data_IF_037226810087
#
_entry.id   IF_037226810087
#
_cell.length_a   1.000
_cell.length_b   1.000
_cell.length_c   1.000
_cell.angle_alpha   90.00
_cell.angle_beta   90.00
_cell.angle_gamma   90.00
#
_symmetry.space_group_name_H-M   'P 1'
#
loop_
_entity.id
_entity.type
_entity.pdbx_description
1 polymer ?
#
# COMPACT_ATOMS: atom_id res chain seq x y z
N UNK A 1 -1.35 -0.68 -1.13
CA UNK A 1 0.59 -0.73 -1.19
C UNK A 1 0.24 0.63 -2.43
N UNK A 2 1.81 0.96 -2.08
CA UNK A 2 2.23 2.20 -2.48
C UNK A 2 3.47 2.11 -3.09
N UNK A 3 3.61 2.34 -4.79
CA UNK A 3 4.77 1.85 -4.90
C UNK A 3 5.52 3.28 -4.88
N UNK A 4 6.85 3.13 -4.46
CA UNK A 4 8.02 4.23 -4.20
C UNK A 4 8.98 3.34 -4.02
N UNK A 5 10.23 4.33 -4.07
CA UNK A 5 11.84 3.80 -3.65
C UNK A 5 12.15 3.09 -2.57
N UNK A 6 11.35 3.02 -1.47
CA UNK A 6 10.90 2.40 -0.39
C UNK A 6 11.36 1.25 -0.20
N UNK A 7 10.46 0.36 -2.04
CA UNK A 7 10.27 -1.00 -1.70
C UNK A 7 11.43 -1.53 -2.06
N UNK A 8 12.54 -0.61 -3.46
CA UNK A 8 13.66 -1.13 -3.49
C UNK A 8 14.93 -1.29 -2.37
N UNK A 9 14.65 0.09 -2.07
CA UNK A 9 15.51 0.01 -0.85
C UNK A 9 15.46 -0.88 0.22
N UNK A 10 14.18 -1.71 0.85
CA UNK A 10 13.92 -2.25 1.73
C UNK A 10 14.16 -3.89 1.19
N UNK A 11 13.91 -4.73 0.04
CA UNK A 11 14.73 -5.39 -0.69
C UNK A 11 15.68 -5.57 -0.66
N UNK A 12 17.07 -4.88 -0.47
CA UNK A 12 18.14 -4.77 -0.65
C UNK A 12 18.81 -4.34 -2.12
N UNK A 13 18.39 -4.11 -2.87
CA UNK A 13 18.07 -3.45 -4.25
C UNK A 13 17.93 -4.24 -4.93
N UNK A 14 16.74 -5.59 -4.56
CA UNK A 14 16.49 -6.53 -5.45
C UNK A 14 15.41 -6.17 -6.39
N UNK A 15 15.55 -5.36 -7.69
CA UNK A 15 14.89 -5.02 -7.92
C UNK A 15 13.73 -6.09 -9.07
N UNK A 16 14.22 -6.90 -9.39
CA UNK A 16 13.15 -7.94 -9.51
C UNK A 16 12.33 -8.70 -8.35
N UNK A 17 12.58 -8.61 -7.11
CA UNK A 17 11.80 -8.62 -6.17
C UNK A 17 10.50 -7.83 -5.94
N UNK A 18 11.27 -6.59 -6.08
CA UNK A 18 10.14 -5.14 -6.75
C UNK A 18 9.28 -5.04 -7.35
N UNK A 19 9.75 -5.62 -8.35
CA UNK A 19 8.84 -5.31 -9.78
C UNK A 19 7.74 -7.03 -9.65
N UNK A 20 7.99 -7.59 -8.85
CA UNK A 20 6.82 -8.82 -8.84
C UNK A 20 5.95 -8.49 -8.25
N UNK A 21 6.31 -7.77 -6.74
CA UNK A 21 5.47 -7.17 -6.13
C UNK A 21 4.16 -6.15 -6.22
N UNK A 22 4.69 -5.70 -7.38
CA UNK A 22 3.50 -4.45 -8.01
C UNK A 22 3.01 -5.35 -9.03
N UNK A 23 3.55 -6.22 -10.03
CA UNK A 23 3.65 -6.69 -11.30
C UNK A 23 1.67 -6.91 -11.54
N UNK A 24 1.28 -6.46 -12.29
CA UNK A 24 0.00 -6.88 -12.58
C UNK A 24 -0.73 -6.11 -11.95
N UNK A 25 -0.81 -5.14 -10.90
CA UNK A 25 -1.42 -4.37 -10.09
C UNK A 25 -1.27 -2.86 -10.78
N UNK A 26 -2.13 -1.80 -10.17
CA UNK A 26 -2.29 -0.80 -10.43
C UNK A 26 -1.86 -0.11 -8.71
N UNK A 27 -0.81 -0.09 -8.69
CA UNK A 27 -0.81 0.23 -6.79
C UNK A 27 -1.05 2.03 -7.13
N UNK A 28 -1.37 2.43 -5.64
CA UNK A 28 -1.30 3.49 -5.40
C UNK A 28 0.49 4.18 -5.36
N UNK A 29 0.72 5.71 -5.94
CA UNK A 29 1.71 6.61 -6.28
C UNK A 29 2.05 7.06 -4.97
N UNK A 30 3.51 7.39 -4.95
CA UNK A 30 3.91 8.84 -4.30
C UNK A 30 3.45 10.06 -4.42
N UNK A 31 2.84 10.32 -5.60
CA UNK A 31 1.98 11.28 -5.51
C UNK A 31 0.48 11.35 -5.01
N UNK A 32 -0.03 10.35 -5.00
CA UNK A 32 -1.45 10.23 -5.00
C UNK A 32 -1.39 10.09 -3.28
N UNK A 33 -0.45 9.66 -2.88
CA UNK A 33 -0.33 10.17 -0.76
C UNK A 33 0.13 11.81 -0.57
N UNK A 34 1.28 12.20 -1.84
CA UNK A 34 1.25 13.70 -1.03
C UNK A 34 -0.13 14.62 -1.68
N UNK A 35 -0.79 14.30 -2.38
CA UNK A 35 -2.03 14.94 -2.67
C UNK A 35 -3.07 14.45 -1.57
N UNK A 36 -2.90 13.62 -1.33
CA UNK A 36 -4.19 13.00 -0.02
C UNK A 36 -3.82 14.19 1.32
N UNK A 37 -2.18 13.85 1.88
CA UNK A 37 -1.88 14.69 2.95
C UNK A 37 -2.03 16.43 2.34
N UNK A 38 -1.89 17.02 1.27
CA UNK A 38 -2.38 18.26 0.79
C UNK A 38 -3.94 18.59 1.31
N UNK A 39 -4.79 17.64 0.65
CA UNK A 39 -6.29 18.00 1.25
C UNK A 39 -6.40 18.04 2.35
N UNK A 40 -5.59 16.72 3.43
CA UNK A 40 -6.03 16.94 4.69
C UNK A 40 -5.18 18.56 5.55
N UNK A 41 -4.67 18.96 4.95
CA UNK A 41 -3.52 19.81 5.35
C UNK A 41 -4.50 21.17 5.06
N UNK A 42 -5.66 21.49 4.04
CA UNK A 42 -6.05 22.46 3.38
C UNK A 42 -7.35 22.45 4.19
N UNK A 43 -7.83 21.69 5.20
CA UNK A 43 -9.27 21.64 5.60
C UNK A 43 -9.25 22.59 6.60
N UNK A 44 -10.50 23.22 6.45
CA UNK A 44 -11.30 24.70 7.49
C UNK A 44 -10.68 24.01 9.18
N UNK A 45 -10.28 24.63 9.36
CA UNK A 45 -9.59 25.02 10.84
C UNK A 45 -10.24 24.09 12.27
N UNK A 46 -11.76 23.66 12.13
CA UNK A 46 -12.59 23.07 12.65
C UNK A 46 -12.99 21.45 12.73
N UNK A 47 -12.41 21.15 11.43
CA UNK A 47 -12.27 20.12 10.94
C UNK A 47 -11.02 19.18 11.21
N UNK A 48 -11.00 18.10 11.79
CA UNK A 48 -10.19 17.17 12.06
C UNK A 48 -10.31 15.92 12.01
N UNK A 49 -9.39 15.00 10.59
CA UNK A 49 -9.44 13.77 10.29
C UNK A 49 -8.96 12.73 11.44
N UNK A 50 -9.22 12.20 12.10
CA UNK A 50 -8.53 11.35 13.26
C UNK A 50 -7.64 9.77 12.64
N UNK A 51 -8.87 9.38 11.53
CA UNK A 51 -7.64 8.11 11.15
C UNK A 51 -8.59 8.60 9.43
N UNK A 52 -7.44 7.98 8.50
CA UNK A 52 -7.41 7.71 7.20
C UNK A 52 -6.94 6.59 6.64
N UNK A 53 -7.45 5.45 6.38
CA UNK A 53 -6.51 4.25 5.53
C UNK A 53 -6.58 3.80 3.91
N UNK A 54 -6.17 4.12 3.28
CA UNK A 54 -6.08 3.97 1.50
C UNK A 54 -5.51 3.00 1.36
N UNK A 55 -5.99 2.24 -0.23
CA UNK A 55 -5.67 0.76 -0.83
C UNK A 55 -6.09 1.42 -1.79
N UNK A 56 -5.14 1.25 -2.74
CA UNK A 56 -5.36 0.36 -4.57
C UNK A 56 -6.90 -0.21 -4.64
N UNK A 57 -7.44 0.18 -5.51
CA UNK A 57 -8.71 -0.86 -5.77
C UNK A 57 -8.77 -1.99 -5.53
N UNK A 58 -7.34 -2.29 -6.66
CA UNK A 58 -6.89 -3.97 -6.96
C UNK A 58 -6.20 -4.21 -5.10
N UNK A 59 -6.33 -3.65 -4.17
CA UNK A 59 -5.77 -4.42 -2.93
C UNK A 59 -7.65 -4.89 -2.36
N UNK A 60 -7.58 -5.42 -1.38
CA UNK A 60 -7.99 -6.07 -0.15
C UNK A 60 -7.52 -6.97 0.78
N UNK A 61 -8.80 -7.45 2.15
CA UNK A 61 -8.38 -8.15 2.88
C UNK A 61 -8.16 -9.57 2.58
N UNK A 62 -6.92 -10.61 3.06
CA UNK A 62 -7.30 -11.90 2.80
C UNK A 62 -8.36 -12.41 3.76
N UNK A 63 -8.22 -13.69 4.00
CA UNK A 63 -9.27 -14.74 4.65
C UNK A 63 -7.82 -15.20 5.92
N UNK A 64 -8.45 -15.86 6.46
CA UNK A 64 -8.02 -16.48 7.46
C UNK A 64 -6.89 -18.06 6.78
N UNK A 65 -5.77 -17.85 6.98
CA UNK A 65 -4.86 -19.20 6.49
C UNK A 65 -5.57 -19.93 6.84
N UNK A 66 -5.68 -21.46 6.28
CA UNK A 66 -5.84 -22.52 7.36
C UNK A 66 -4.53 -23.49 7.26
N UNK A 67 -3.82 -24.09 8.13
CA UNK A 67 -2.54 -24.46 8.53
C UNK A 67 -3.65 -26.02 8.17
N UNK A 68 -2.74 -27.07 6.87
CA UNK A 68 -2.89 -28.40 6.81
C UNK A 68 -1.82 -29.17 7.13
N UNK A 69 -1.92 -30.23 7.76
CA UNK A 69 -0.79 -31.48 7.89
C UNK A 69 -1.51 -32.48 6.98
N UNK A 70 -0.48 -32.86 6.52
CA UNK A 70 -0.71 -34.00 5.38
C UNK A 70 -1.46 -35.21 5.75
N UNK A 71 -2.25 -35.43 5.38
CA UNK A 71 -3.06 -36.60 4.92
C UNK A 71 -2.05 -37.87 4.70
N UNK A 72 -2.23 -38.56 6.21
CA UNK A 72 -1.33 -40.06 5.84
C UNK A 72 -2.44 -40.88 4.85
#
# INVERSE_FOLDING_TARGET
MVETEFTLVRTGGNDASSSALYQGANPMTGQDIANTLLWVAQLPPHLNINRLELMPVSQSFAGFQVARTEAG
#
